data_IF_026133238044
#
_entry.id   IF_026133238044
#
_cell.length_a   1.000
_cell.length_b   1.000
_cell.length_c   1.000
_cell.angle_alpha   90.00
_cell.angle_beta   90.00
_cell.angle_gamma   90.00
#
_symmetry.space_group_name_H-M   'P 1'
#
loop_
_entity.id
_entity.type
_entity.pdbx_description
1 polymer ?
#
# COMPACT_ATOMS: atom_id res chain seq x y z
N UNK A 1 12.06 -53.87 11.98
CA UNK A 1 11.31 -53.14 11.53
C UNK A 1 10.79 -51.43 12.74
N UNK A 2 11.61 -51.42 13.98
CA UNK A 2 12.37 -50.08 14.24
C UNK A 2 12.95 -49.61 13.41
N UNK A 3 14.18 -49.47 13.29
CA UNK A 3 14.59 -49.28 11.85
C UNK A 3 14.19 -48.55 10.78
N UNK A 4 13.07 -48.89 10.45
CA UNK A 4 12.59 -48.63 9.12
C UNK A 4 11.59 -47.57 10.16
N UNK A 5 11.08 -47.44 10.90
CA UNK A 5 10.45 -45.97 11.17
C UNK A 5 11.10 -44.99 11.73
N UNK A 6 12.49 -45.48 12.03
CA UNK A 6 13.31 -44.24 12.66
C UNK A 6 13.60 -43.12 10.99
N UNK A 7 13.72 -44.61 10.43
CA UNK A 7 14.27 -43.94 8.82
C UNK A 7 13.17 -43.00 7.98
N UNK A 8 11.81 -43.76 7.86
CA UNK A 8 10.70 -42.69 7.84
C UNK A 8 10.61 -41.45 8.13
N UNK A 9 10.69 -41.39 9.77
CA UNK A 9 10.45 -40.25 10.59
C UNK A 9 11.65 -39.13 10.46
N UNK A 10 12.75 -39.69 9.97
CA UNK A 10 13.64 -38.90 9.59
C UNK A 10 13.54 -38.37 8.37
N UNK A 11 13.47 -39.06 7.26
CA UNK A 11 12.75 -38.32 5.79
C UNK A 11 11.36 -37.30 6.01
N UNK A 12 10.54 -38.42 6.82
CA UNK A 12 9.53 -36.90 7.07
C UNK A 12 10.24 -35.28 7.42
N UNK A 13 10.94 -35.29 8.96
CA UNK A 13 11.76 -33.90 9.23
C UNK A 13 11.91 -33.47 8.18
N UNK A 14 13.16 -34.06 7.23
CA UNK A 14 14.30 -33.46 6.06
C UNK A 14 13.44 -33.06 4.94
N UNK A 15 12.05 -33.57 4.86
CA UNK A 15 11.42 -33.33 3.55
C UNK A 15 10.51 -31.69 4.47
N UNK A 16 9.85 -32.09 5.92
CA UNK A 16 9.79 -30.24 5.97
C UNK A 16 10.78 -29.33 6.45
N UNK A 17 12.02 -29.78 6.44
CA UNK A 17 12.72 -28.55 6.54
C UNK A 17 12.98 -27.75 5.26
N UNK A 18 12.87 -29.00 4.15
CA UNK A 18 13.06 -28.02 2.73
C UNK A 18 11.89 -27.33 2.06
N UNK A 19 10.86 -27.18 2.83
CA UNK A 19 9.92 -25.93 2.46
C UNK A 19 9.34 -25.40 3.83
N UNK A 20 10.09 -24.64 4.08
CA UNK A 20 10.23 -23.92 5.44
C UNK A 20 9.98 -22.78 4.89
N UNK A 21 8.65 -22.56 5.36
CA UNK A 21 7.45 -20.91 5.43
C UNK A 21 8.35 -20.14 5.55
N UNK A 22 9.01 -19.41 4.47
CA UNK A 22 9.71 -17.86 4.38
C UNK A 22 8.90 -16.38 5.82
N UNK A 23 9.90 -15.98 5.80
CA UNK A 23 9.48 -14.69 6.48
C UNK A 23 8.91 -13.74 5.14
N UNK A 24 7.92 -12.75 5.40
CA UNK A 24 7.41 -11.57 4.35
C UNK A 24 7.43 -10.53 5.45
N UNK A 25 8.08 -9.42 4.82
CA UNK A 25 7.94 -8.49 5.05
C UNK A 25 7.28 -7.03 4.54
N UNK A 26 6.62 -5.99 5.18
CA UNK A 26 5.70 -5.13 4.05
C UNK A 26 5.87 -3.80 5.09
N UNK A 27 6.14 -2.41 3.92
CA UNK A 27 6.30 -1.26 4.07
C UNK A 27 5.33 -0.89 3.20
N UNK A 28 4.66 0.16 4.26
CA UNK A 28 4.12 1.65 3.78
C UNK A 28 4.63 2.44 3.24
N UNK A 29 4.98 3.23 1.92
CA UNK A 29 6.06 4.06 0.98
C UNK A 29 4.80 4.68 0.36
N UNK A 30 5.06 6.24 1.58
CA UNK A 30 4.10 7.24 1.31
C UNK A 30 4.97 8.36 2.11
N UNK A 31 4.61 9.83 1.81
CA UNK A 31 5.13 10.77 2.26
C UNK A 31 4.18 10.85 3.69
N UNK A 32 4.61 11.64 4.89
CA UNK A 32 4.12 11.60 6.17
C UNK A 32 2.60 12.73 5.85
N UNK A 33 3.05 13.16 4.68
CA UNK A 33 1.43 14.67 4.46
C UNK A 33 1.00 14.00 3.11
N UNK A 34 0.35 14.20 2.58
CA UNK A 34 -0.99 14.00 1.53
C UNK A 34 -1.41 14.52 1.43
N UNK A 35 -2.18 14.49 0.11
CA UNK A 35 -3.48 15.25 -0.81
C UNK A 35 -4.35 14.32 -0.96
N UNK A 36 -5.86 14.48 -0.65
CA UNK A 36 -6.30 13.72 -1.88
C UNK A 36 -6.67 13.55 -3.01
N UNK A 37 -6.46 12.47 -3.62
CA UNK A 37 -5.64 11.72 -5.14
C UNK A 37 -3.99 11.46 -5.17
N UNK A 38 -3.31 11.49 -3.60
CA UNK A 38 -2.29 11.29 -3.59
C UNK A 38 -2.10 9.85 -3.67
N UNK A 39 -0.87 9.32 -4.54
CA UNK A 39 -1.00 7.65 -4.32
C UNK A 39 -0.16 7.04 -2.72
N UNK A 40 -0.38 6.23 -2.57
CA UNK A 40 0.53 4.86 -1.32
C UNK A 40 0.45 3.89 -1.79
N UNK A 41 1.70 3.55 -1.75
CA UNK A 41 2.61 2.54 -2.49
C UNK A 41 2.78 1.65 -0.71
N UNK A 42 2.35 -0.05 -0.92
CA UNK A 42 2.33 -0.80 0.08
C UNK A 42 3.74 -1.86 -0.76
N UNK A 43 4.70 -2.09 0.19
CA UNK A 43 5.60 -3.10 -0.48
C UNK A 43 5.59 -4.42 0.44
N UNK A 44 5.27 -5.76 -0.68
CA UNK A 44 5.62 -6.87 -0.15
C UNK A 44 6.39 -7.25 -0.38
N UNK A 45 7.34 -8.31 0.61
CA UNK A 45 8.78 -8.41 -0.14
C UNK A 45 9.12 -10.01 1.24
N UNK A 46 9.97 -10.60 0.62
CA UNK A 46 10.55 -11.87 1.46
C UNK A 46 11.38 -11.07 2.50
N UNK A 47 12.27 -11.67 3.41
CA UNK A 47 13.46 -11.24 4.31
C UNK A 47 14.05 -11.08 3.74
N UNK A 48 14.53 -11.60 2.34
CA UNK A 48 16.03 -11.41 1.73
C UNK A 48 15.80 -10.32 0.86
N UNK A 49 14.71 -9.52 0.62
CA UNK A 49 14.22 -7.95 -0.12
C UNK A 49 13.79 -8.63 -1.38
N UNK A 50 13.36 -10.02 -1.58
CA UNK A 50 12.49 -10.48 -2.96
C UNK A 50 11.22 -10.04 -2.87
N UNK A 51 11.01 -9.40 -4.14
CA UNK A 51 8.83 -8.95 -4.57
C UNK A 51 8.13 -9.87 -4.63
N UNK A 52 7.65 -9.97 -3.47
CA UNK A 52 6.14 -10.74 -3.67
C UNK A 52 5.16 -10.07 -4.54
N UNK A 53 4.94 -11.29 -5.84
CA UNK A 53 3.89 -10.57 -6.90
C UNK A 53 2.78 -11.08 -5.89
N UNK A 54 1.62 -10.96 -7.10
CA UNK A 54 0.23 -11.55 -7.19
C UNK A 54 -0.22 -12.17 -6.03
N UNK A 55 0.06 -10.94 -4.81
CA UNK A 55 -0.12 -11.44 -3.46
C UNK A 55 -1.43 -10.61 -2.95
N UNK A 56 -2.49 -10.70 -2.25
CA UNK A 56 -3.44 -10.04 -1.87
C UNK A 56 -2.56 -9.30 -0.49
N UNK A 57 -2.95 -8.20 -0.58
CA UNK A 57 -2.77 -7.00 0.66
C UNK A 57 -3.98 -6.23 1.15
N UNK A 58 -4.60 -6.41 2.19
CA UNK A 58 -5.89 -6.10 2.80
C UNK A 58 -5.12 -4.44 3.04
N UNK A 59 -6.14 -3.60 2.96
CA UNK A 59 -5.73 -1.93 3.57
C UNK A 59 -7.82 -1.69 4.19
N UNK A 60 -6.85 -1.13 5.46
CA UNK A 60 -7.74 -0.50 6.48
C UNK A 60 -7.45 0.57 6.60
N UNK A 61 -8.14 1.76 6.09
CA UNK A 61 -7.64 3.26 5.93
C UNK A 61 -9.06 3.80 6.74
N UNK A 62 -8.39 4.48 8.42
CA UNK A 62 -9.58 4.59 9.14
C UNK A 62 -9.23 6.70 9.71
N UNK A 63 -9.76 6.98 9.31
CA UNK A 63 -10.10 8.67 9.91
C UNK A 63 -9.76 9.53 11.22
N UNK A 64 -9.29 10.21 11.88
CA UNK A 64 -10.10 10.90 12.78
C UNK A 64 -11.12 10.79 13.48
N UNK A 65 -12.09 10.64 12.98
CA UNK A 65 -13.73 10.14 13.22
C UNK A 65 -13.77 9.09 13.62
N UNK A 66 -12.86 8.00 12.93
CA UNK A 66 -13.16 6.69 13.17
C UNK A 66 -13.92 5.98 12.13
N UNK A 67 -13.73 6.97 11.14
CA UNK A 67 -14.54 6.00 9.88
C UNK A 67 -13.61 5.33 9.18
N UNK A 68 -14.10 3.88 8.93
CA UNK A 68 -12.91 3.50 8.19
C UNK A 68 -13.75 2.96 6.83
N UNK A 69 -12.03 2.40 6.25
CA UNK A 69 -12.61 1.71 4.22
C UNK A 69 -11.13 0.37 4.54
N UNK A 70 -11.96 -0.09 4.19
CA UNK A 70 -11.47 -1.66 3.58
C UNK A 70 -11.65 -2.31 2.50
N UNK A 71 -10.70 -2.83 1.96
CA UNK A 71 -10.59 -2.95 0.40
C UNK A 71 -9.25 -3.75 0.72
N UNK A 72 -8.89 -4.50 -0.50
CA UNK A 72 -7.53 -5.41 -0.82
C UNK A 72 -7.63 -5.30 -2.16
N UNK A 73 -6.37 -5.19 -2.18
CA UNK A 73 -5.44 -5.29 -3.91
C UNK A 73 -4.10 -5.95 -3.94
N UNK A 74 -4.12 -6.73 -5.37
CA UNK A 74 -2.88 -7.31 -5.24
C UNK A 74 -1.79 -6.50 -5.59
N UNK A 75 -0.45 -7.34 -5.44
CA UNK A 75 1.02 -6.92 -5.88
C UNK A 75 1.16 -7.12 -6.86
N UNK A 76 1.91 -6.33 -7.65
CA UNK A 76 2.07 -5.96 -8.89
C UNK A 76 3.58 -6.96 -9.23
N UNK A 77 4.17 -6.45 -10.55
CA UNK A 77 5.60 -7.92 -10.45
C UNK A 77 6.71 -7.17 -9.49
N UNK A 78 6.52 -5.97 -9.24
CA UNK A 78 7.61 -5.45 -8.09
C UNK A 78 7.22 -5.95 -6.24
N UNK A 79 5.91 -6.08 -6.30
CA UNK A 79 5.61 -6.66 -4.92
C UNK A 79 4.66 -5.33 -4.96
N UNK A 80 4.03 -4.31 -5.00
CA UNK A 80 3.92 -3.30 -5.04
C UNK A 80 2.15 -3.35 -4.90
N UNK A 81 1.61 -3.19 -3.83
CA UNK A 81 0.21 -2.85 -4.20
C UNK A 81 0.12 -1.05 -3.80
N UNK A 82 -0.73 -0.78 -4.77
CA UNK A 82 -1.02 1.06 -5.08
C UNK A 82 -2.28 1.24 -4.54
N UNK A 83 -2.43 1.99 -3.79
CA UNK A 83 -3.72 2.81 -3.63
C UNK A 83 -3.95 4.31 -3.97
N UNK A 84 -4.94 4.77 -3.65
CA UNK A 84 -5.02 6.39 -3.19
C UNK A 84 -5.76 6.56 -2.38
N UNK A 85 -4.99 8.28 -1.91
CA UNK A 85 -6.01 8.85 -0.51
C UNK A 85 -7.33 9.26 -1.58
N UNK A 86 -8.55 8.93 -1.28
CA UNK A 86 -9.48 9.21 -1.88
C UNK A 86 -10.63 9.78 -1.14
N UNK A 87 -11.34 10.76 -1.06
CA UNK A 87 -12.47 11.18 -0.60
C UNK A 87 -12.69 11.04 1.27
N UNK A 88 -11.40 11.70 1.29
CA UNK A 88 -10.72 12.00 2.78
C UNK A 88 -10.91 13.40 3.14
N UNK A 89 -11.44 13.42 4.90
CA UNK A 89 -11.49 14.85 5.19
C UNK A 89 -10.19 15.26 5.42
N UNK A 90 -9.35 16.31 5.48
CA UNK A 90 -8.53 16.98 6.39
C UNK A 90 -8.15 16.11 7.27
N UNK A 91 -7.06 15.89 7.84
CA UNK A 91 -6.65 15.52 9.28
C UNK A 91 -5.97 14.13 9.42
N UNK A 92 -6.05 13.29 10.22
CA UNK A 92 -4.86 12.35 10.41
C UNK A 92 -5.89 11.11 9.67
N UNK A 93 -4.78 9.92 8.69
CA UNK A 93 -5.23 9.02 8.24
C UNK A 93 -4.59 7.70 8.81
N UNK A 94 -4.95 7.05 9.43
CA UNK A 94 -4.72 6.01 10.01
C UNK A 94 -4.68 4.82 9.04
N UNK A 95 -3.02 3.84 8.13
CA UNK A 95 -3.85 3.06 7.05
C UNK A 95 -2.88 2.13 7.92
N UNK A 96 -3.52 0.64 7.94
CA UNK A 96 -3.28 -1.03 8.17
C UNK A 96 -3.37 -1.30 7.30
N UNK A 97 -2.16 -2.28 6.49
CA UNK A 97 -1.69 -3.27 5.23
C UNK A 97 -1.30 -4.42 5.97
N UNK A 98 -1.91 -5.86 5.63
CA UNK A 98 -1.84 -6.86 6.15
C UNK A 98 -2.01 -7.82 4.61
N UNK A 99 -1.22 -8.18 5.06
CA UNK A 99 -0.82 -9.99 4.22
C UNK A 99 -0.94 -10.98 5.28
N UNK A 100 -1.76 -11.56 4.90
CA UNK A 100 -2.59 -12.85 5.43
C UNK A 100 -1.38 -14.19 5.97
N UNK A 101 -0.46 -14.07 4.79
CA UNK A 101 0.59 -15.00 4.60
C UNK A 101 -0.49 -16.10 3.45
N UNK A 102 0.76 -16.96 2.94
CA UNK A 102 0.47 -18.19 2.20
C UNK A 102 1.16 -19.85 2.75
N UNK A 103 1.16 -20.35 1.65
CA UNK A 103 1.68 -22.03 1.75
C UNK A 103 3.42 -21.91 1.96
N UNK A 104 3.82 -20.63 1.43
CA UNK A 104 5.10 -20.51 1.25
C UNK A 104 5.65 -18.95 2.14
N UNK A 105 4.75 -18.32 2.75
CA UNK A 105 5.08 -17.25 3.36
C UNK A 105 4.22 -17.02 4.61
N UNK A 106 5.16 -16.55 6.03
CA UNK A 106 4.46 -16.08 6.69
C UNK A 106 3.39 -14.63 6.54
N UNK A 107 2.56 -14.56 7.78
CA UNK A 107 1.55 -13.18 7.42
C UNK A 107 2.58 -12.01 8.03
N UNK A 108 2.69 -10.31 7.08
CA UNK A 108 2.86 -9.59 7.53
C UNK A 108 2.17 -8.48 7.62
N UNK A 109 2.05 -7.30 8.42
CA UNK A 109 1.56 -6.17 8.42
C UNK A 109 2.42 -4.93 8.58
N UNK A 110 1.83 -3.77 8.38
CA UNK A 110 2.62 -2.39 8.32
C UNK A 110 1.40 -1.40 8.45
N UNK A 111 1.51 -0.55 9.68
CA UNK A 111 0.81 0.68 10.18
C UNK A 111 1.62 2.05 9.78
N UNK A 112 1.15 3.00 9.33
CA UNK A 112 1.52 4.26 9.15
C UNK A 112 0.40 5.46 9.40
N UNK A 113 0.47 6.43 9.91
CA UNK A 113 0.05 7.53 10.06
C UNK A 113 0.58 8.60 9.56
N UNK A 114 -0.51 9.38 8.66
CA UNK A 114 -0.63 9.61 7.90
C UNK A 114 -1.23 11.28 7.95
N UNK A 115 -0.83 12.55 7.68
CA UNK A 115 -1.88 13.51 7.56
C UNK A 115 -1.72 14.10 6.34
N UNK A 116 -3.73 14.35 6.23
CA UNK A 116 -4.39 14.46 4.82
C UNK A 116 -4.60 15.85 5.16
N UNK A 117 -3.70 16.89 3.89
CA UNK A 117 -4.62 17.98 3.38
C UNK A 117 -5.57 18.21 2.23
N UNK A 118 -6.34 19.03 2.47
CA UNK A 118 -6.92 19.80 1.23
C UNK A 118 -6.04 19.08 -0.16
N UNK A 119 -6.55 18.75 -1.22
CA UNK A 119 -5.94 18.94 -2.26
C UNK A 119 -5.47 20.30 -2.61
N UNK A 120 -4.49 20.63 -3.18
CA UNK A 120 -4.56 22.16 -4.17
C UNK A 120 -5.30 21.83 -5.13
N UNK A 121 -6.24 22.93 -4.99
CA UNK A 121 -6.94 23.10 -6.26
C UNK A 121 -5.97 23.43 -7.37
N UNK A 122 -5.60 23.03 -8.44
CA UNK A 122 -4.66 24.03 -9.04
C UNK A 122 -5.91 24.26 -9.86
N UNK A 123 -6.38 25.09 -9.33
CA UNK A 123 -7.55 25.82 -10.65
C UNK A 123 -5.97 26.82 -11.31
N UNK A 124 -5.28 26.62 -12.44
CA UNK A 124 -4.79 27.06 -13.63
C UNK A 124 -6.01 27.83 -14.16
N UNK A 125 -6.73 28.59 -13.38
CA UNK A 125 -7.15 30.09 -14.33
C UNK A 125 -6.06 30.81 -14.69
N UNK A 126 -6.13 30.37 -16.25
CA UNK A 126 -5.83 31.02 -17.19
C UNK A 126 -6.95 32.07 -17.26
N UNK A 127 -6.39 32.91 -16.38
CA UNK A 127 -7.16 34.16 -16.80
C UNK A 127 -6.84 35.06 -17.80
N UNK A 128 -7.05 34.37 -18.42
CA UNK A 128 -7.15 35.78 -20.12
C UNK A 128 -8.12 36.48 -19.87
N UNK A 129 -7.15 37.54 -19.31
CA UNK A 129 -7.95 39.06 -18.89
C UNK A 129 -7.82 39.52 -20.54
N UNK A 130 -9.15 39.34 -20.67
CA UNK A 130 -9.76 40.13 -22.16
C UNK A 130 -8.93 41.57 -22.35
N UNK A 131 -8.03 41.75 -23.14
CA UNK A 131 -7.72 43.33 -23.70
C UNK A 131 -8.42 43.81 -23.75
N UNK A 132 -8.83 45.13 -23.19
CA UNK A 132 -9.53 46.45 -23.32
C UNK A 132 -9.36 46.58 -24.80
N UNK A 133 -10.79 46.94 -25.09
CA UNK A 133 -11.20 47.91 -26.27
C UNK A 133 -10.34 48.92 -25.56
N UNK A 134 -9.06 49.61 -26.54
CA UNK A 134 -9.25 50.85 -26.73
C UNK A 134 -10.07 51.85 -27.50
N UNK A 135 -10.42 52.31 -26.48
CA UNK A 135 -11.27 53.51 -27.23
C UNK A 135 -10.99 54.64 -27.24
N UNK A 136 -10.22 54.79 -29.11
CA UNK A 136 -9.63 56.08 -29.25
C UNK A 136 -11.44 56.91 -29.48
N UNK A 137 -11.24 58.28 -28.93
CA UNK A 137 -12.36 59.25 -29.57
C UNK A 137 -11.16 60.30 -30.12
N UNK A 138 -11.55 60.58 -31.46
CA UNK A 138 -11.00 62.06 -32.00
C UNK A 138 -12.24 62.23 -32.14
N UNK A 139 -11.48 63.92 -31.92
CA UNK A 139 -12.51 65.05 -32.59
C UNK A 139 -11.15 65.52 -33.51
#
# INVERSE_FOLDING_TARGET
>A
MIIIIIAVILAIFAVSSLFGIKESQMEIISNDTVHNGDSINIKLSDIDGHSLSNESVKIVMMDNKGKRQSYSITTDSNGIADTTVANKDPGRLTINATFEGNEKFNSSNAVKLIKVREGSSNKNSTNEAGVDAQKSSSQ
#
